data_IF_660402602861
#
_entry.id   IF_660402602861
#
_cell.length_a   1.000
_cell.length_b   1.000
_cell.length_c   1.000
_cell.angle_alpha   90.00
_cell.angle_beta   90.00
_cell.angle_gamma   90.00
#
_symmetry.space_group_name_H-M   'P 1'
#
loop_
_entity.id
_entity.type
_entity.pdbx_description
1 polymer ?
#
# COMPACT_ATOMS: atom_id res chain seq x y z
N UNK A 1 7.49 -40.41 -35.99
CA UNK A 1 6.13 -41.47 -35.85
C UNK A 1 5.07 -40.71 -36.72
N UNK A 2 4.11 -41.34 -37.78
CA UNK A 2 3.42 -40.57 -39.31
C UNK A 2 2.18 -40.71 -38.39
N UNK A 3 1.60 -39.56 -38.48
CA UNK A 3 0.07 -39.13 -38.24
C UNK A 3 -0.33 -39.58 -39.23
N UNK A 4 -1.25 -40.67 -39.50
CA UNK A 4 -2.45 -41.04 -40.18
C UNK A 4 -3.56 -40.16 -40.17
N UNK A 5 -3.80 -38.99 -40.77
CA UNK A 5 -5.63 -38.77 -40.65
C UNK A 5 -6.45 -39.59 -41.20
N UNK A 6 -7.14 -39.98 -40.77
CA UNK A 6 -8.31 -40.43 -40.91
C UNK A 6 -9.71 -39.73 -41.10
N UNK A 7 -9.78 -39.41 -42.16
CA UNK A 7 -11.06 -38.75 -42.95
C UNK A 7 -12.13 -40.55 -43.61
N UNK A 8 -12.40 -40.99 -43.00
CA UNK A 8 -13.57 -42.00 -43.68
C UNK A 8 -14.66 -40.63 -43.70
N UNK A 9 -15.46 -40.56 -44.77
CA UNK A 9 -16.49 -40.50 -45.64
C UNK A 9 -16.72 -39.85 -46.47
N UNK A 10 -16.15 -40.16 -47.74
CA UNK A 10 -16.67 -39.43 -49.01
C UNK A 10 -17.56 -40.43 -49.81
N UNK A 11 -18.94 -39.78 -49.84
CA UNK A 11 -20.47 -40.00 -50.13
C UNK A 11 -19.99 -41.13 -51.89
N UNK A 12 -20.54 -41.78 -51.69
CA UNK A 12 -19.73 -43.25 -52.89
C UNK A 12 -20.98 -43.41 -53.83
N UNK A 13 -21.60 -42.37 -53.79
CA UNK A 13 -22.98 -42.65 -54.74
C UNK A 13 -22.92 -41.63 -55.78
N UNK A 14 -22.57 -41.57 -57.18
CA UNK A 14 -22.87 -40.93 -58.44
C UNK A 14 -23.97 -40.34 -58.66
N UNK A 15 -24.62 -39.36 -58.75
CA UNK A 15 -25.73 -38.38 -59.55
C UNK A 15 -24.38 -37.35 -60.60
N UNK A 16 -24.70 -37.42 -61.44
CA UNK A 16 -24.45 -36.00 -62.73
C UNK A 16 -25.80 -35.47 -62.31
N UNK A 17 -25.33 -34.07 -63.03
CA UNK A 17 -25.65 -32.71 -63.73
C UNK A 17 -26.01 -31.81 -62.60
N UNK A 18 -25.29 -30.48 -63.04
CA UNK A 18 -25.52 -29.24 -63.11
C UNK A 18 -25.40 -27.95 -62.31
N UNK A 19 -24.25 -27.22 -62.82
CA UNK A 19 -24.94 -25.48 -62.45
C UNK A 19 -24.76 -25.04 -61.70
N UNK A 20 -23.50 -24.33 -61.85
CA UNK A 20 -23.27 -22.74 -61.41
C UNK A 20 -22.03 -23.38 -60.22
N UNK A 21 -20.65 -23.41 -60.64
CA UNK A 21 -19.80 -23.32 -59.80
C UNK A 21 -19.41 -22.65 -58.78
N UNK A 22 -19.77 -22.18 -57.72
CA UNK A 22 -19.40 -20.97 -56.70
C UNK A 22 -18.76 -21.91 -55.94
N UNK A 23 -17.52 -21.59 -56.63
CA UNK A 23 -16.20 -22.22 -55.50
C UNK A 23 -16.48 -21.77 -53.81
N UNK A 24 -16.77 -22.10 -53.35
CA UNK A 24 -16.99 -22.16 -51.65
C UNK A 24 -15.75 -22.85 -51.21
N UNK A 25 -14.57 -21.45 -51.08
CA UNK A 25 -13.35 -21.73 -50.26
C UNK A 25 -14.09 -22.43 -48.75
N UNK A 26 -13.65 -23.73 -48.74
CA UNK A 26 -14.11 -24.12 -47.18
C UNK A 26 -12.50 -23.54 -46.74
N UNK A 27 -12.30 -22.77 -45.91
CA UNK A 27 -11.49 -22.35 -44.97
C UNK A 27 -11.48 -23.40 -43.57
N UNK A 28 -10.81 -24.61 -43.77
CA UNK A 28 -10.56 -25.13 -42.49
C UNK A 28 -10.23 -24.27 -41.34
N UNK A 29 -10.84 -23.34 -40.74
CA UNK A 29 -10.30 -22.85 -38.74
C UNK A 29 -9.22 -23.83 -38.41
N UNK A 30 -8.05 -23.59 -38.24
CA UNK A 30 -7.23 -24.02 -37.57
C UNK A 30 -6.91 -23.57 -36.28
N UNK A 31 -7.36 -24.31 -35.02
CA UNK A 31 -6.63 -23.68 -33.49
C UNK A 31 -7.20 -22.81 -33.11
N UNK A 32 -8.36 -23.03 -31.70
CA UNK A 32 -7.92 -21.70 -30.59
C UNK A 32 -7.57 -19.97 -31.20
N UNK A 33 -8.80 -19.69 -31.56
CA UNK A 33 -9.32 -18.42 -31.83
C UNK A 33 -8.37 -18.05 -30.21
N UNK A 34 -7.38 -17.39 -29.93
CA UNK A 34 -7.13 -16.16 -28.95
C UNK A 34 -7.84 -15.41 -28.85
N UNK A 35 -8.81 -14.92 -27.83
CA UNK A 35 -9.79 -14.09 -27.62
C UNK A 35 -9.46 -12.43 -27.69
N UNK A 36 -7.87 -12.50 -27.50
CA UNK A 36 -7.48 -10.59 -28.33
C UNK A 36 -6.68 -10.43 -29.33
N UNK A 37 -6.78 -11.64 -30.63
CA UNK A 37 -6.46 -11.50 -31.41
C UNK A 37 -7.15 -10.46 -32.45
N UNK A 38 -8.30 -10.22 -32.43
CA UNK A 38 -9.39 -9.39 -33.23
C UNK A 38 -9.96 -8.43 -32.60
N UNK A 39 -9.08 -8.30 -30.98
CA UNK A 39 -9.54 -7.31 -30.14
C UNK A 39 -8.65 -5.60 -31.28
N UNK A 40 -9.27 -4.36 -30.92
CA UNK A 40 -8.86 -3.03 -31.50
C UNK A 40 -7.85 -3.05 -30.41
N UNK A 41 -6.95 -2.20 -30.59
CA UNK A 41 -5.92 -1.40 -29.53
C UNK A 41 -6.82 -0.35 -28.67
N UNK A 42 -7.66 0.14 -28.73
CA UNK A 42 -8.28 -0.03 -27.66
C UNK A 42 -8.85 -0.78 -26.65
N UNK A 43 -9.37 -1.53 -27.26
CA UNK A 43 -10.45 -3.01 -26.54
C UNK A 43 -8.75 -3.58 -25.75
N UNK A 44 -7.81 -4.28 -26.17
CA UNK A 44 -6.61 -4.67 -25.77
C UNK A 44 -6.75 -3.35 -24.27
N UNK A 45 -6.05 -2.39 -24.51
CA UNK A 45 -6.16 -1.26 -23.42
C UNK A 45 -6.92 -1.41 -22.30
N UNK A 46 -8.28 -1.51 -22.91
CA UNK A 46 -9.33 -2.31 -21.73
C UNK A 46 -9.43 -2.58 -21.16
N UNK A 47 -9.02 -4.05 -21.59
CA UNK A 47 -8.45 -5.35 -21.38
C UNK A 47 -8.00 -5.77 -20.23
N UNK A 48 -7.02 -4.60 -20.38
CA UNK A 48 -5.67 -4.55 -19.47
C UNK A 48 -6.09 -3.88 -18.35
N UNK A 49 -6.24 -2.62 -18.52
CA UNK A 49 -7.12 -1.63 -17.37
C UNK A 49 -7.90 -2.68 -16.25
N UNK A 50 -9.15 -3.66 -17.23
CA UNK A 50 -9.76 -4.16 -16.27
C UNK A 50 -9.16 -5.26 -15.46
N UNK A 51 -8.04 -5.55 -16.11
CA UNK A 51 -7.14 -7.28 -15.33
C UNK A 51 -6.53 -6.65 -13.99
N UNK A 52 -5.76 -5.04 -14.72
CA UNK A 52 -5.10 -4.44 -13.35
C UNK A 52 -5.94 -4.03 -12.60
N UNK A 53 -7.14 -3.37 -12.58
CA UNK A 53 -7.78 -2.81 -12.06
C UNK A 53 -8.70 -4.32 -11.09
N UNK A 54 -8.79 -5.26 -11.56
CA UNK A 54 -8.85 -6.70 -10.53
C UNK A 54 -8.16 -6.36 -9.77
N UNK A 55 -6.97 -7.07 -10.07
CA UNK A 55 -5.24 -7.52 -9.15
C UNK A 55 -5.30 -6.63 -8.45
N UNK A 56 -5.23 -5.40 -8.27
CA UNK A 56 -5.67 -4.15 -7.28
C UNK A 56 -6.58 -3.95 -6.53
N UNK A 57 -7.94 -4.65 -6.58
CA UNK A 57 -8.73 -4.99 -5.66
C UNK A 57 -8.20 -6.29 -5.13
N UNK A 58 -7.50 -7.18 -5.35
CA UNK A 58 -7.20 -8.14 -4.80
C UNK A 58 -6.70 -7.85 -3.96
N UNK A 59 -5.30 -7.11 -4.61
CA UNK A 59 -4.66 -6.84 -3.56
C UNK A 59 -4.90 -5.96 -2.19
N UNK A 60 -6.11 -5.33 -2.56
CA UNK A 60 -6.26 -4.32 -1.37
C UNK A 60 -7.24 -4.90 -0.12
N UNK A 61 -7.76 -6.30 -0.94
CA UNK A 61 -8.28 -6.47 -0.25
C UNK A 61 -7.65 -7.66 0.80
N UNK A 62 -6.47 -8.19 0.37
CA UNK A 62 -4.89 -9.02 1.10
C UNK A 62 -4.73 -8.15 1.96
N UNK A 63 -4.23 -6.82 2.14
CA UNK A 63 -3.63 -6.09 2.76
C UNK A 63 -4.97 -5.51 3.69
N UNK A 64 -5.91 -5.60 3.31
CA UNK A 64 -6.87 -5.56 4.73
C UNK A 64 -6.90 -6.84 5.81
N UNK A 65 -6.87 -7.65 4.96
CA UNK A 65 -6.76 -8.92 5.69
C UNK A 65 -5.57 -9.21 6.41
N UNK A 66 -4.46 -8.48 5.92
CA UNK A 66 -3.33 -8.26 6.84
C UNK A 66 -2.95 -7.38 8.26
N UNK A 67 -3.73 -6.44 7.47
CA UNK A 67 -4.08 -5.30 8.89
C UNK A 67 -5.02 -5.66 9.66
N UNK A 68 -6.13 -6.91 9.84
CA UNK A 68 -7.42 -7.54 10.26
C UNK A 68 -5.84 -8.08 11.70
N UNK A 69 -4.82 -9.12 10.57
CA UNK A 69 -3.91 -9.88 11.77
C UNK A 69 -3.37 -9.23 12.10
N UNK A 70 -2.51 -8.45 11.71
CA UNK A 70 -1.64 -7.05 12.69
C UNK A 70 -2.46 -6.77 13.81
N UNK A 71 -3.65 -6.73 14.01
CA UNK A 71 -4.24 -5.44 14.53
C UNK A 71 -4.37 -6.77 15.84
N UNK A 72 -4.83 -8.07 15.36
CA UNK A 72 -5.34 -9.42 16.53
C UNK A 72 -3.74 -9.67 17.30
N UNK A 73 -2.51 -9.94 16.56
CA UNK A 73 -1.38 -10.23 17.13
C UNK A 73 -1.13 -8.95 18.04
N UNK A 74 -1.21 -7.69 17.49
CA UNK A 74 -0.66 -6.65 18.61
C UNK A 74 -1.76 -6.94 19.66
N UNK A 75 -3.30 -6.68 19.65
CA UNK A 75 -3.96 -7.27 20.96
C UNK A 75 -3.20 -8.43 21.83
N UNK A 76 -2.98 -9.43 21.13
CA UNK A 76 -2.01 -10.68 22.13
C UNK A 76 -1.06 -10.55 22.63
N UNK A 77 -0.22 -9.65 22.08
CA UNK A 77 0.81 -9.14 22.66
C UNK A 77 1.10 -8.24 23.07
N UNK A 78 -0.11 -7.54 23.52
CA UNK A 78 -0.51 -6.32 24.50
C UNK A 78 -0.82 -7.14 25.72
N UNK A 79 -2.14 -8.26 25.65
CA UNK A 79 -2.34 -9.06 26.06
C UNK A 79 -0.87 -9.92 27.04
N UNK A 80 0.09 -10.12 26.22
CA UNK A 80 1.34 -10.87 26.98
C UNK A 80 1.70 -9.88 27.85
N UNK A 81 2.29 -9.07 27.54
CA UNK A 81 3.14 -7.78 28.21
C UNK A 81 2.30 -7.89 29.78
N UNK A 82 1.29 -7.55 29.44
CA UNK A 82 0.22 -6.94 30.81
C UNK A 82 0.70 -8.16 31.59
N UNK A 83 0.36 -9.69 31.28
CA UNK A 83 0.59 -11.01 32.18
C UNK A 83 2.14 -11.07 32.57
N UNK A 84 2.95 -10.77 31.58
CA UNK A 84 4.06 -10.49 31.62
C UNK A 84 5.07 -9.29 32.79
N UNK A 85 4.07 -8.53 32.59
CA UNK A 85 4.03 -7.15 33.85
C UNK A 85 3.77 -7.70 35.05
N UNK A 86 2.30 -8.41 35.35
CA UNK A 86 1.96 -9.14 36.25
C UNK A 86 2.35 -9.98 37.50
N UNK A 87 3.19 -10.84 35.96
CA UNK A 87 3.66 -11.59 36.60
C UNK A 87 5.57 -11.33 37.26
N UNK A 88 5.89 -10.55 36.53
CA UNK A 88 7.26 -9.69 37.02
C UNK A 88 6.84 -9.00 38.47
N UNK A 89 5.67 -8.04 38.43
CA UNK A 89 5.18 -8.09 39.88
C UNK A 89 4.83 -8.53 40.94
N UNK A 90 4.84 -9.65 40.83
CA UNK A 90 4.66 -11.03 41.92
C UNK A 90 5.97 -11.48 41.93
N UNK A 91 7.37 -11.41 41.24
CA UNK A 91 8.39 -11.79 41.82
C UNK A 91 8.90 -10.63 42.02
N UNK A 92 9.02 -9.33 41.57
CA UNK A 92 9.90 -8.26 42.29
C UNK A 92 9.32 -8.08 44.22
N UNK A 93 8.56 -8.77 44.82
CA UNK A 93 9.03 -8.71 46.63
C UNK A 93 9.96 -8.88 46.67
N UNK A 94 11.37 -9.31 45.89
CA UNK A 94 12.29 -9.84 46.57
C UNK A 94 13.29 -8.85 45.52
N UNK A 95 13.64 -7.33 45.89
CA UNK A 95 15.04 -6.70 46.00
C UNK A 95 16.11 -6.99 47.06
N UNK A 96 17.05 -6.84 46.16
CA UNK A 96 18.07 -5.74 46.41
C UNK A 96 18.79 -4.77 45.19
N UNK A 97 18.70 -3.80 45.19
CA UNK A 97 20.07 -2.71 44.92
C UNK A 97 20.42 -2.72 43.17
N UNK A 98 20.43 -2.20 42.30
CA UNK A 98 20.51 -0.05 43.20
C UNK A 98 21.57 0.07 42.51
N UNK A 99 21.95 0.72 41.11
CA UNK A 99 23.37 1.09 40.64
C UNK A 99 23.54 1.28 38.98
N UNK A 100 23.16 2.44 38.78
CA UNK A 100 23.73 2.98 37.44
C UNK A 100 25.02 3.61 37.88
N UNK A 101 25.94 3.88 36.61
CA UNK A 101 27.33 4.90 36.67
C UNK A 101 27.55 4.53 35.34
N UNK A 102 27.33 6.01 35.24
CA UNK A 102 28.54 5.97 34.16
C UNK A 102 29.49 6.57 34.13
N UNK A 103 30.45 6.11 33.40
CA UNK A 103 31.69 7.22 32.52
C UNK A 103 33.06 7.11 33.49
N UNK A 104 34.13 6.39 32.81
CA UNK A 104 35.43 7.26 32.60
C UNK A 104 36.50 8.06 33.51
N UNK A 105 37.46 6.84 33.37
CA UNK A 105 38.79 7.22 33.25
C UNK A 105 38.97 8.28 33.42
N UNK A 106 40.33 9.15 34.25
CA UNK A 106 41.50 9.30 34.25
C UNK A 106 42.77 9.71 35.38
N UNK A 107 43.72 9.58 34.99
CA UNK A 107 44.65 8.94 36.18
C UNK A 107 45.64 10.69 36.81
N UNK A 108 45.95 10.79 37.65
CA UNK A 108 47.28 11.25 38.15
C UNK A 108 47.06 11.07 39.83
N UNK A 109 48.57 10.63 40.19
CA UNK A 109 49.14 11.38 41.53
C UNK A 109 49.16 11.96 42.74
N UNK A 110 48.75 12.28 44.30
CA UNK A 110 48.67 13.29 44.95
C UNK A 110 49.63 12.89 46.19
N UNK A 111 50.72 12.99 46.45
CA UNK A 111 51.18 12.99 47.59
C UNK A 111 50.64 13.70 48.62
N UNK A 112 50.44 13.05 50.16
CA UNK A 112 50.16 14.12 51.11
C UNK A 112 51.22 13.36 51.94
N UNK A 113 51.92 13.94 52.59
CA UNK A 113 52.79 13.63 53.96
C UNK A 113 52.24 14.38 54.93
N UNK A 114 51.81 13.35 56.16
CA UNK A 114 51.45 14.54 57.43
C UNK A 114 52.25 13.54 58.52
N UNK A 115 52.49 14.16 59.63
CA UNK A 115 53.88 13.92 60.43
C UNK A 115 53.08 12.98 61.77
N UNK A 116 54.02 12.49 62.48
CA UNK A 116 53.74 11.90 63.54
C UNK A 116 54.94 10.83 63.87
N UNK A 117 56.32 11.44 64.10
CA UNK A 117 56.63 11.23 65.76
C UNK A 117 56.01 10.26 66.65
N UNK A 118 57.13 9.26 66.95
CA UNK A 118 56.91 8.35 68.08
C UNK A 118 58.07 7.60 68.38
N UNK A 119 58.71 8.06 69.67
CA UNK A 119 60.35 7.59 69.63
C UNK A 119 60.44 6.19 69.67
N UNK A 120 61.71 5.69 68.94
CA UNK A 120 62.56 4.65 69.44
C UNK A 120 62.75 4.25 70.48
N UNK A 121 61.77 3.31 70.69
CA UNK A 121 61.47 2.39 72.48
C UNK A 121 62.40 1.01 71.95
N UNK A 122 63.65 0.37 72.39
CA UNK A 122 64.04 -0.91 72.06
C UNK A 122 63.45 -1.96 72.49
N UNK A 123 63.95 -3.14 72.01
CA UNK A 123 63.21 -4.50 72.29
C UNK A 123 63.22 -4.99 73.43
N UNK A 124 61.79 -4.67 74.09
CA UNK A 124 61.52 -5.43 74.92
C UNK A 124 60.99 -7.30 74.64
N UNK A 125 61.99 -7.99 75.24
CA UNK A 125 61.00 -9.21 74.80
C UNK A 125 59.92 -9.96 75.74
N UNK A 126 59.00 -10.30 74.89
CA UNK A 126 57.42 -11.37 75.96
C UNK A 126 56.21 -10.15 76.19
N UNK A 127 55.27 -10.56 76.67
CA UNK A 127 54.95 -12.78 76.32
C UNK A 127 54.00 -12.74 75.40
N UNK A 128 53.48 -14.74 75.14
CA UNK A 128 52.56 -15.67 74.53
C UNK A 128 52.36 -14.88 72.75
N UNK A 129 52.66 -15.78 72.36
CA UNK A 129 51.95 -16.30 71.17
C UNK A 129 50.95 -17.11 71.82
N UNK A 130 50.10 -17.00 71.73
CA UNK A 130 48.92 -17.48 72.12
C UNK A 130 48.60 -17.90 70.88
N UNK A 131 47.93 -19.25 71.09
CA UNK A 131 47.20 -20.22 69.98
C UNK A 131 46.06 -19.76 69.00
N UNK A 132 45.42 -18.54 69.59
CA UNK A 132 44.16 -18.27 69.46
C UNK A 132 44.17 -17.59 68.73
N UNK A 133 45.28 -15.79 68.61
CA UNK A 133 45.34 -14.75 68.11
C UNK A 133 45.60 -15.14 66.33
N UNK A 134 47.10 -16.16 66.22
CA UNK A 134 47.11 -16.60 65.29
C UNK A 134 46.02 -17.48 64.19
N UNK A 135 45.52 -18.13 64.94
CA UNK A 135 44.40 -18.88 64.47
C UNK A 135 43.10 -17.93 64.15
N UNK A 136 42.76 -16.56 64.44
CA UNK A 136 42.29 -15.57 63.84
C UNK A 136 42.62 -15.00 62.96
N UNK A 137 43.81 -14.33 63.18
CA UNK A 137 44.42 -13.67 62.00
C UNK A 137 44.59 -14.57 60.54
N UNK A 138 45.05 -16.13 60.46
CA UNK A 138 44.17 -17.43 59.67
C UNK A 138 42.99 -16.84 59.11
N UNK A 139 42.19 -16.92 60.30
CA UNK A 139 40.94 -17.09 59.54
C UNK A 139 40.49 -16.04 58.81
N UNK A 140 40.77 -14.61 58.81
CA UNK A 140 40.65 -13.42 58.55
C UNK A 140 41.37 -13.62 57.30
N UNK A 141 42.49 -13.78 57.04
CA UNK A 141 43.06 -14.21 55.70
C UNK A 141 42.66 -15.11 54.64
N UNK A 142 41.85 -15.94 55.17
CA UNK A 142 40.86 -16.88 54.52
C UNK A 142 39.97 -16.21 53.78
N UNK A 143 39.06 -15.83 54.90
CA UNK A 143 38.16 -15.16 54.71
C UNK A 143 37.84 -13.78 53.14
N UNK A 144 39.28 -12.90 53.50
CA UNK A 144 39.77 -11.71 52.48
C UNK A 144 39.62 -12.97 50.80
N UNK A 145 40.54 -13.77 51.02
CA UNK A 145 41.25 -14.59 50.03
C UNK A 145 40.09 -15.13 49.52
N UNK A 146 38.58 -15.70 50.11
CA UNK A 146 37.67 -16.18 49.27
C UNK A 146 36.87 -15.09 49.02
N UNK A 147 36.92 -14.15 49.57
CA UNK A 147 36.06 -12.99 48.91
C UNK A 147 36.84 -12.11 47.84
N UNK A 148 38.54 -12.38 47.94
CA UNK A 148 38.99 -12.12 46.21
C UNK A 148 38.37 -13.30 45.04
N UNK A 149 38.33 -13.57 45.58
CA UNK A 149 38.15 -15.08 44.59
C UNK A 149 36.83 -15.61 44.27
N UNK A 150 35.92 -14.80 45.08
CA UNK A 150 34.35 -14.85 44.64
C UNK A 150 34.20 -13.31 43.72
N UNK A 151 34.65 -12.63 43.79
CA UNK A 151 34.90 -11.50 43.20
C UNK A 151 35.33 -11.22 41.79
N UNK A 152 36.45 -12.54 41.60
CA UNK A 152 37.42 -12.38 40.56
C UNK A 152 36.82 -13.76 39.56
N UNK A 153 36.24 -14.51 40.01
CA UNK A 153 34.79 -15.47 39.87
C UNK A 153 33.69 -14.99 39.15
N UNK A 154 33.17 -14.18 39.76
CA UNK A 154 31.68 -13.40 39.30
C UNK A 154 32.39 -12.34 37.99
N UNK A 155 33.63 -11.77 38.18
CA UNK A 155 33.85 -10.80 37.07
C UNK A 155 34.28 -11.40 36.10
N UNK A 156 35.07 -12.40 35.73
CA UNK A 156 35.26 -13.85 35.04
C UNK A 156 34.32 -13.64 34.37
N UNK A 157 32.92 -15.04 35.32
CA UNK A 157 31.67 -15.60 34.34
C UNK A 157 30.76 -13.97 33.52
N UNK A 158 30.94 -12.68 33.98
CA UNK A 158 30.63 -11.42 33.79
C UNK A 158 31.46 -11.12 32.11
N UNK A 159 32.69 -11.43 32.23
CA UNK A 159 33.88 -11.50 31.41
C UNK A 159 33.32 -12.56 29.96
N UNK A 160 33.37 -13.52 30.58
CA UNK A 160 32.44 -15.14 29.81
C UNK A 160 31.36 -14.21 28.89
N UNK A 161 30.07 -14.41 29.84
CA UNK A 161 28.74 -13.74 29.48
C UNK A 161 29.04 -12.90 28.05
N UNK A 162 29.68 -11.76 28.61
CA UNK A 162 29.90 -10.68 27.36
C UNK A 162 30.57 -11.09 25.91
N UNK A 163 31.59 -12.21 25.95
CA UNK A 163 32.25 -12.88 25.19
C UNK A 163 31.52 -13.63 24.10
N UNK A 164 30.57 -14.21 25.26
CA UNK A 164 29.74 -15.08 24.10
C UNK A 164 28.42 -14.07 23.38
N UNK A 165 28.24 -12.97 24.40
CA UNK A 165 26.69 -12.53 23.97
C UNK A 165 27.67 -11.49 22.40
N UNK A 166 29.34 -11.32 22.43
CA UNK A 166 29.93 -10.61 21.44
C UNK A 166 29.88 -11.56 20.18
N UNK A 167 30.32 -12.86 20.35
CA UNK A 167 30.35 -13.46 19.50
C UNK A 167 29.24 -14.11 18.79
N UNK A 168 27.82 -14.06 19.32
CA UNK A 168 26.10 -14.57 18.94
C UNK A 168 26.21 -13.03 18.10
N UNK A 169 26.25 -11.94 18.45
CA UNK A 169 26.56 -10.26 17.58
C UNK A 169 27.16 -10.66 16.10
N UNK A 170 28.27 -11.14 16.28
CA UNK A 170 29.40 -11.84 15.04
C UNK A 170 28.95 -12.56 14.05
N UNK A 171 28.49 -14.08 14.93
CA UNK A 171 27.26 -14.67 13.51
C UNK A 171 26.31 -14.23 13.27
N UNK A 172 25.67 -13.61 13.89
CA UNK A 172 24.20 -12.83 13.36
C UNK A 172 24.55 -11.60 12.34
N UNK A 173 25.43 -10.95 12.33
CA UNK A 173 25.78 -10.09 11.39
C UNK A 173 26.77 -10.69 10.30
N UNK A 174 27.19 -12.07 10.01
CA UNK A 174 27.98 -12.77 9.12
C UNK A 174 26.28 -13.44 7.99
N UNK A 175 25.52 -13.46 9.00
CA UNK A 175 24.41 -14.27 8.48
C UNK A 175 23.55 -13.37 7.67
N UNK A 176 23.59 -11.98 8.41
CA UNK A 176 22.83 -11.27 7.86
C UNK A 176 23.36 -10.14 6.49
N UNK A 177 24.52 -10.20 6.50
CA UNK A 177 25.44 -9.37 5.58
C UNK A 177 25.10 -9.63 3.97
N UNK A 178 25.14 -11.21 3.68
CA UNK A 178 24.44 -11.50 2.56
C UNK A 178 23.37 -11.19 2.07
N UNK A 179 22.86 -11.34 3.20
CA UNK A 179 21.19 -11.25 3.08
C UNK A 179 20.59 -9.57 2.67
N UNK A 180 21.40 -8.63 3.30
CA UNK A 180 21.80 -7.21 2.79
C UNK A 180 21.88 -7.40 1.15
N UNK A 181 23.21 -7.55 1.18
CA UNK A 181 23.87 -7.53 0.10
C UNK A 181 23.55 -8.08 -1.43
N UNK A 182 22.55 -9.23 -1.36
CA UNK A 182 21.88 -9.50 -1.96
C UNK A 182 20.53 -8.65 -2.63
N UNK A 183 20.04 -8.04 -1.26
CA UNK A 183 18.35 -7.07 -1.14
C UNK A 183 18.96 -5.61 -2.02
N UNK A 184 20.41 -5.26 -1.56
CA UNK A 184 20.35 -4.66 -2.23
C UNK A 184 20.95 -4.08 -4.04
N UNK A 185 21.33 -5.61 -4.06
CA UNK A 185 22.00 -6.62 -5.68
C UNK A 185 20.46 -6.26 -6.07
N UNK A 186 19.26 -6.59 -5.74
CA UNK A 186 17.43 -6.30 -6.28
C UNK A 186 17.29 -5.00 -5.98
N UNK A 187 17.49 -4.51 -5.36
CA UNK A 187 17.31 -3.02 -5.25
C UNK A 187 17.80 -2.13 -6.65
N UNK A 188 18.56 -2.41 -6.76
CA UNK A 188 19.81 -1.73 -8.20
C UNK A 188 18.89 -2.21 -9.42
N UNK A 189 18.57 -3.47 -9.33
CA UNK A 189 18.30 -3.90 -10.63
C UNK A 189 16.55 -3.22 -10.71
N UNK A 190 15.92 -3.42 -9.58
CA UNK A 190 14.36 -2.56 -9.67
C UNK A 190 14.74 -1.25 -10.46
N UNK A 191 15.68 -0.09 -9.54
CA UNK A 191 16.38 0.94 -9.91
C UNK A 191 16.55 1.25 -11.51
N UNK A 192 17.42 0.64 -12.11
CA UNK A 192 17.44 0.08 -13.40
C UNK A 192 16.43 0.43 -14.29
N UNK A 193 15.67 -1.15 -14.09
CA UNK A 193 14.42 -1.75 -14.65
C UNK A 193 13.67 0.07 -14.84
N UNK A 194 13.36 0.36 -13.71
CA UNK A 194 12.28 1.50 -13.15
C UNK A 194 13.04 2.82 -14.76
N UNK A 195 14.53 2.91 -14.33
CA UNK A 195 14.89 3.94 -15.01
C UNK A 195 14.78 4.25 -17.04
N UNK A 196 14.55 2.37 -17.11
CA UNK A 196 14.44 2.19 -18.51
C UNK A 196 13.13 2.37 -19.01
N UNK A 197 12.14 1.78 -17.98
CA UNK A 197 10.92 2.31 -18.18
C UNK A 197 10.32 3.69 -18.40
N UNK A 198 11.05 4.79 -17.65
CA UNK A 198 10.69 6.20 -18.16
C UNK A 198 11.10 6.76 -19.13
N UNK A 199 12.18 6.00 -19.42
CA UNK A 199 13.03 6.44 -20.78
C UNK A 199 12.45 6.08 -21.63
N UNK A 200 11.49 4.98 -22.27
CA UNK A 200 10.94 4.28 -22.87
C UNK A 200 9.73 4.89 -23.33
N UNK A 201 9.03 5.48 -22.26
CA UNK A 201 7.86 6.16 -21.23
C UNK A 201 8.57 7.74 -22.61
N UNK A 202 9.38 8.50 -21.92
CA UNK A 202 9.30 9.61 -22.17
C UNK A 202 9.76 9.53 -24.06
N UNK A 203 10.71 8.55 -24.63
CA UNK A 203 10.81 8.35 -25.80
C UNK A 203 9.39 8.36 -26.51
N UNK A 204 8.36 7.34 -26.01
CA UNK A 204 7.20 7.36 -26.63
C UNK A 204 6.35 8.82 -26.94
N UNK A 205 6.17 9.58 -25.59
CA UNK A 205 5.64 10.34 -25.40
C UNK A 205 6.23 11.46 -26.55
N UNK A 206 7.52 11.84 -26.48
CA UNK A 206 8.42 12.39 -27.98
C UNK A 206 7.67 11.87 -29.30
N UNK A 207 7.88 10.92 -29.90
CA UNK A 207 7.51 9.90 -30.85
C UNK A 207 5.77 10.36 -30.80
N UNK A 208 5.02 10.66 -30.22
CA UNK A 208 3.61 11.11 -30.08
C UNK A 208 3.23 12.57 -30.75
N UNK A 209 4.29 13.28 -29.85
CA UNK A 209 4.12 14.84 -30.07
C UNK A 209 4.56 15.39 -31.16
N UNK A 210 5.23 14.67 -31.77
CA UNK A 210 6.24 15.03 -33.41
C UNK A 210 5.01 14.76 -34.30
N UNK A 211 4.32 13.52 -33.59
CA UNK A 211 3.32 12.85 -34.99
C UNK A 211 2.09 13.69 -34.56
N UNK A 212 1.77 14.33 -33.72
CA UNK A 212 0.67 15.00 -33.51
C UNK A 212 0.77 16.39 -34.17
N UNK A 213 2.21 16.91 -34.05
CA UNK A 213 2.88 18.15 -35.08
C UNK A 213 2.89 17.99 -36.12
N UNK A 214 3.25 16.85 -36.70
CA UNK A 214 3.42 17.13 -38.28
C UNK A 214 1.75 16.71 -39.04
N UNK A 215 0.74 16.08 -38.19
CA UNK A 215 -0.49 16.13 -38.11
C UNK A 215 -1.07 17.18 -38.43
N UNK A 216 -1.18 18.17 -37.41
CA UNK A 216 -1.57 19.40 -37.43
C UNK A 216 -1.00 20.04 -38.18
N UNK A 217 0.34 20.46 -38.81
CA UNK A 217 0.59 20.68 -39.65
C UNK A 217 0.40 20.46 -41.24
N UNK A 218 0.07 19.38 -41.24
CA UNK A 218 -0.61 18.93 -42.74
C UNK A 218 -1.96 18.90 -42.69
N UNK A 219 -2.77 19.59 -41.28
CA UNK A 219 -4.54 19.30 -41.50
C UNK A 219 -4.64 21.21 -41.90
N UNK A 220 -3.22 22.08 -41.14
CA UNK A 220 -3.67 23.49 -41.82
C UNK A 220 -3.09 23.57 -43.24
N UNK A 221 -2.15 22.75 -43.71
CA UNK A 221 -2.03 22.71 -45.55
C UNK A 221 -2.81 22.52 -45.80
N UNK A 222 -3.88 21.40 -45.75
CA UNK A 222 -4.81 20.76 -46.44
C UNK A 222 -6.35 22.18 -46.61
N UNK A 223 -6.51 22.50 -45.27
CA UNK A 223 -7.44 23.56 -44.95
C UNK A 223 -7.16 24.70 -45.75
N UNK A 224 -5.96 25.40 -45.87
CA UNK A 224 -5.48 26.27 -46.62
C UNK A 224 -5.24 26.06 -48.54
N UNK A 225 -5.14 24.93 -48.62
CA UNK A 225 -5.15 23.92 -49.90
C UNK A 225 -7.09 24.07 -50.40
N UNK A 226 -7.97 23.57 -49.80
CA UNK A 226 -9.49 23.30 -49.68
C UNK A 226 -10.09 25.57 -49.97
N UNK A 227 -9.50 26.38 -49.27
CA UNK A 227 -9.53 27.64 -49.51
C UNK A 227 -9.64 28.15 -50.51
N UNK A 228 -8.28 27.49 -51.23
CA UNK A 228 -7.68 27.70 -52.81
C UNK A 228 -8.83 27.39 -53.91
N UNK A 229 -9.18 26.21 -53.74
CA UNK A 229 -10.40 25.87 -54.26
C UNK A 229 -11.39 25.68 -54.19
N UNK A 230 -11.99 26.32 -53.64
CA UNK A 230 -13.46 27.30 -53.33
C UNK A 230 -13.62 28.65 -53.14
N UNK A 231 -12.74 29.21 -53.63
CA UNK A 231 -12.41 30.62 -54.52
C UNK A 231 -13.63 31.08 -55.67
N UNK A 232 -14.66 30.54 -55.50
CA UNK A 232 -15.89 31.09 -56.32
C UNK A 232 -16.98 30.60 -55.90
N UNK A 233 -17.66 31.79 -55.16
CA UNK A 233 -19.08 32.30 -54.46
C UNK A 233 -19.06 31.73 -52.88
N UNK A 234 -19.08 32.56 -52.03
CA UNK A 234 -19.46 32.90 -50.54
C UNK A 234 -19.16 33.63 -49.43
N UNK A 235 -19.92 34.79 -48.91
CA UNK A 235 -19.01 35.73 -48.44
C UNK A 235 -18.90 35.82 -47.04
N UNK A 236 -18.28 36.76 -46.54
CA UNK A 236 -18.29 37.28 -45.20
C UNK A 236 -18.07 36.23 -43.60
N UNK A 237 -17.37 35.48 -43.72
CA UNK A 237 -16.66 33.95 -42.47
C UNK A 237 -15.15 34.80 -41.64
N UNK A 238 -14.37 35.73 -42.99
CA UNK A 238 -13.09 36.45 -42.49
C UNK A 238 -12.49 36.98 -41.45
N UNK A 239 -13.84 37.76 -41.33
CA UNK A 239 -14.02 39.43 -40.46
C UNK A 239 -14.77 38.57 -39.21
N UNK A 240 -15.26 37.14 -38.98
CA UNK A 240 -15.78 36.75 -37.99
C UNK A 240 -15.03 36.11 -36.99
N UNK A 241 -14.49 35.26 -37.75
CA UNK A 241 -13.20 34.91 -37.27
C UNK A 241 -11.81 35.51 -36.91
N UNK A 242 -11.47 37.00 -37.07
CA UNK A 242 -10.81 37.43 -37.02
C UNK A 242 -11.35 38.55 -35.61
N UNK A 243 -11.97 38.42 -35.93
CA UNK A 243 -13.28 39.40 -34.70
C UNK A 243 -13.47 38.78 -32.89
N UNK A 244 -13.39 36.74 -33.85
CA UNK A 244 -13.39 36.37 -32.57
C UNK A 244 -12.36 36.26 -32.10
N UNK A 245 -10.79 36.30 -32.93
CA UNK A 245 -9.92 35.96 -32.05
C UNK A 245 -9.44 36.92 -31.36
N UNK A 246 -9.42 38.65 -31.93
CA UNK A 246 -9.61 39.77 -31.20
C UNK A 246 -10.19 39.40 -29.96
N UNK A 247 -11.39 39.18 -29.59
CA UNK A 247 -12.10 39.06 -28.55
C UNK A 247 -11.64 38.44 -27.64
N UNK A 248 -11.42 36.88 -28.02
CA UNK A 248 -9.93 36.17 -27.67
C UNK A 248 -9.29 36.06 -27.02
N UNK A 249 -8.25 37.07 -27.40
CA UNK A 249 -7.18 38.23 -27.18
C UNK A 249 -7.10 39.27 -25.93
N UNK A 250 -8.69 39.44 -25.96
CA UNK A 250 -9.08 40.91 -25.03
C UNK A 250 -9.72 39.76 -23.79
N UNK A 251 -10.22 38.60 -23.94
CA UNK A 251 -10.51 38.05 -22.89
C UNK A 251 -9.76 37.37 -22.03
N UNK A 252 -8.35 37.07 -22.68
CA UNK A 252 -7.04 36.27 -22.51
C UNK A 252 -6.06 37.53 -21.36
N UNK A 253 -6.23 38.82 -21.65
CA UNK A 253 -5.67 39.75 -21.18
C UNK A 253 -6.15 40.28 -20.31
N UNK A 254 -7.45 40.19 -19.94
CA UNK A 254 -8.52 40.67 -19.20
C UNK A 254 -8.86 39.15 -17.82
N UNK A 255 -8.12 38.22 -18.25
CA UNK A 255 -8.00 36.82 -17.12
C UNK A 255 -6.48 36.76 -16.76
N UNK A 256 -5.78 37.07 -17.48
CA UNK A 256 -4.50 37.93 -17.29
C UNK A 256 -4.60 38.86 -15.86
N UNK A 257 -5.24 40.38 -16.39
CA UNK A 257 -4.96 41.22 -15.32
C UNK A 257 -5.61 40.76 -14.18
N UNK A 258 -6.99 39.86 -14.15
CA UNK A 258 -7.64 39.09 -13.12
C UNK A 258 -6.48 38.48 -11.99
N UNK A 259 -5.18 37.75 -12.70
CA UNK A 259 -4.54 37.01 -11.97
C UNK A 259 -3.49 37.83 -11.52
N UNK A 260 -3.33 39.01 -11.61
CA UNK A 260 -2.38 40.34 -10.91
C UNK A 260 -2.96 41.25 -9.93
N UNK A 261 -4.20 41.93 -9.95
CA UNK A 261 -5.23 42.84 -8.81
C UNK A 261 -5.54 42.27 -7.63
N UNK A 262 -4.35 42.05 -6.82
CA UNK A 262 -4.99 42.21 -5.40
C UNK A 262 -5.18 41.26 -4.68
N UNK A 263 -5.66 40.13 -4.80
CA UNK A 263 -6.61 39.49 -4.17
C UNK A 263 -5.52 37.88 -3.57
N UNK A 264 -4.53 37.98 -4.52
CA UNK A 264 -3.37 37.06 -3.96
C UNK A 264 -2.31 37.79 -2.87
N UNK A 265 -2.26 39.04 -2.69
CA UNK A 265 -1.17 39.48 -1.99
C UNK A 265 -1.60 39.19 -0.31
N UNK A 266 -2.90 38.72 -0.30
CA UNK A 266 -3.42 38.90 1.42
C UNK A 266 -3.80 37.32 1.85
N UNK A 267 -3.87 36.42 0.86
CA UNK A 267 -3.85 34.44 1.47
C UNK A 267 -2.69 33.94 0.96
N UNK A 268 -1.89 33.86 1.93
CA UNK A 268 -0.80 33.28 1.79
C UNK A 268 -1.04 31.49 1.98
N UNK A 269 -1.72 30.93 1.62
CA UNK A 269 -2.20 29.81 1.50
C UNK A 269 -2.55 29.32 0.28
N UNK A 270 -2.49 29.18 -0.47
CA UNK A 270 -2.26 28.09 -1.84
C UNK A 270 -2.09 28.99 -3.09
N UNK A 271 -0.75 28.22 -3.65
CA UNK A 271 0.23 28.87 -4.80
C UNK A 271 -1.27 28.39 -5.97
N UNK A 272 -0.88 29.41 -7.23
CA UNK A 272 -1.64 29.05 -8.07
C UNK A 272 -1.94 28.00 -8.78
N UNK A 273 -1.29 27.42 -9.07
CA UNK A 273 -0.84 26.43 -9.11
C UNK A 273 -1.42 25.46 -8.55
N UNK A 274 -1.47 25.37 -7.48
CA UNK A 274 -2.69 24.39 -6.88
C UNK A 274 -3.81 24.78 -6.67
N UNK A 275 -4.50 26.09 -6.91
CA UNK A 275 -5.19 26.40 -6.77
C UNK A 275 -6.49 25.85 -8.74
N UNK A 276 -5.49 26.05 -9.62
CA UNK A 276 -5.79 25.26 -10.84
C UNK A 276 -5.33 23.91 -10.63
N UNK A 277 -4.71 22.97 -9.69
CA UNK A 277 -4.87 21.96 -9.90
C UNK A 277 -6.10 21.39 -9.02
N UNK A 278 -6.82 21.94 -7.91
CA UNK A 278 -8.05 21.62 -7.37
C UNK A 278 -8.72 22.22 -7.72
N UNK A 279 -9.33 23.22 -9.00
CA UNK A 279 -10.21 23.59 -9.52
C UNK A 279 -10.67 22.52 -11.19
N UNK A 280 -9.42 22.09 -11.81
CA UNK A 280 -9.45 20.86 -12.31
C UNK A 280 -10.15 19.44 -12.04
N UNK A 281 -9.27 19.17 -10.74
CA UNK A 281 -10.07 18.30 -10.16
C UNK A 281 -11.56 18.14 -10.05
N UNK A 282 -11.96 19.57 -9.31
CA UNK A 282 -13.05 19.76 -8.73
C UNK A 282 -14.31 19.27 -10.33
N UNK A 283 -13.83 19.73 -11.42
CA UNK A 283 -14.39 19.76 -12.45
C UNK A 283 -14.07 18.46 -13.15
N UNK A 284 -13.27 18.01 -13.56
CA UNK A 284 -13.02 16.58 -13.52
C UNK A 284 -14.25 15.54 -12.91
N UNK A 285 -14.24 15.31 -11.28
CA UNK A 285 -15.04 15.24 -10.22
C UNK A 285 -16.22 15.31 -10.95
N UNK A 286 -16.90 16.29 -11.18
CA UNK A 286 -18.63 16.87 -11.32
C UNK A 286 -18.67 16.26 -12.99
N UNK A 287 -17.85 16.29 -13.77
CA UNK A 287 -18.22 15.65 -15.06
C UNK A 287 -18.12 13.87 -14.53
N UNK A 288 -17.52 13.32 -13.95
CA UNK A 288 -17.42 12.12 -14.05
C UNK A 288 -18.65 11.69 -13.60
N UNK A 289 -19.34 12.31 -12.42
CA UNK A 289 -20.64 11.98 -11.69
C UNK A 289 -22.14 12.38 -11.92
N UNK A 290 -21.87 13.19 -13.68
CA UNK A 290 -23.17 13.71 -14.20
C UNK A 290 -22.82 12.39 -15.57
N UNK A 291 -21.72 12.09 -15.57
CA UNK A 291 -21.60 10.54 -16.60
C UNK A 291 -22.05 9.39 -16.23
N UNK A 292 -21.68 9.29 -14.64
CA UNK A 292 -22.17 8.36 -13.92
C UNK A 292 -23.74 8.28 -13.66
N UNK A 293 -24.04 9.12 -13.14
CA UNK A 293 -25.68 8.87 -13.14
C UNK A 293 -26.61 9.07 -14.46
N UNK A 294 -25.92 9.43 -15.61
CA UNK A 294 -26.63 8.91 -16.88
C UNK A 294 -26.31 7.46 -17.22
N UNK A 295 -25.43 6.55 -16.75
CA UNK A 295 -25.34 4.56 -16.97
C UNK A 295 -26.86 4.28 -16.41
N UNK A 296 -27.79 4.11 -17.69
CA UNK A 296 -28.69 2.85 -16.55
C UNK A 296 -28.37 2.03 -16.31
N UNK A 297 -28.27 1.92 -14.85
CA UNK A 297 -28.20 0.66 -13.94
C UNK A 297 -28.06 -1.02 -14.47
N UNK A 298 -27.11 -1.35 -14.47
CA UNK A 298 -26.41 -2.81 -15.09
C UNK A 298 -27.56 -3.14 -14.72
N UNK A 299 -27.96 -4.17 -15.82
CA UNK A 299 -28.69 -5.56 -15.87
C UNK A 299 -28.25 -5.92 -14.55
N UNK A 300 -26.83 -6.57 -14.33
CA UNK A 300 -26.44 -7.19 -13.14
C UNK A 300 -26.77 -6.60 -11.62
N UNK A 301 -26.95 -5.42 -11.72
CA UNK A 301 -27.73 -4.50 -10.50
C UNK A 301 -28.96 -5.07 -10.34
N UNK A 302 -29.66 -5.55 -11.14
CA UNK A 302 -31.27 -5.53 -11.05
C UNK A 302 -31.09 -6.98 -10.77
N UNK A 303 -30.67 -7.91 -11.08
CA UNK A 303 -30.24 -9.08 -11.15
C UNK A 303 -29.96 -9.78 -9.43
N UNK A 304 -28.84 -8.68 -8.90
CA UNK A 304 -28.79 -8.69 -7.49
C UNK A 304 -29.66 -7.91 -6.17
N UNK A 305 -30.09 -7.26 -6.93
CA UNK A 305 -31.48 -6.73 -6.15
C UNK A 305 -32.36 -7.54 -6.18
N UNK A 306 -33.03 -8.36 -6.93
CA UNK A 306 -34.17 -9.46 -7.06
C UNK A 306 -33.37 -10.57 -6.43
N UNK A 307 -32.12 -10.65 -6.29
CA UNK A 307 -31.75 -11.78 -5.09
C UNK A 307 -32.08 -11.39 -3.50
N UNK A 308 -31.38 -10.08 -3.41
CA UNK A 308 -31.79 -9.84 -2.13
C UNK A 308 -33.22 -9.47 -1.78
N UNK A 309 -34.43 -8.96 -2.46
CA UNK A 309 -35.53 -9.20 -2.27
C UNK A 309 -36.01 -10.49 -2.01
N UNK A 310 -35.77 -11.66 -2.99
CA UNK A 310 -36.58 -12.80 -3.13
C UNK A 310 -35.24 -13.48 -1.08
N UNK A 311 -34.27 -13.09 -0.90
CA UNK A 311 -34.14 -13.62 0.45
C UNK A 311 -34.41 -12.75 1.39
N UNK A 312 -35.28 -11.68 1.22
CA UNK A 312 -35.23 -10.84 2.46
C UNK A 312 -36.62 -11.32 3.00
N UNK A 313 -37.48 -11.45 1.48
CA UNK A 313 -38.81 -12.49 1.88
C UNK A 313 -38.88 -13.97 2.09
N UNK A 314 -37.77 -14.40 2.11
CA UNK A 314 -37.86 -16.08 2.75
C UNK A 314 -37.69 -16.02 3.91
N UNK A 315 -36.50 -14.93 4.37
CA UNK A 315 -36.18 -14.88 5.69
C UNK A 315 -37.31 -14.23 6.72
N UNK A 316 -37.98 -13.19 5.82
CA UNK A 316 -39.38 -12.15 6.52
C UNK A 316 -40.38 -14.07 6.64
N UNK A 317 -40.25 -14.80 6.18
CA UNK A 317 -41.67 -15.62 6.35
C UNK A 317 -40.77 -16.70 6.98
N UNK A 318 -39.35 -17.51 7.07
CA UNK A 318 -39.33 -18.39 7.65
C UNK A 318 -38.08 -18.02 9.29
N UNK A 319 -38.09 -17.17 9.39
CA UNK A 319 -37.03 -16.61 10.29
C UNK A 319 -38.34 -15.61 11.45
N UNK A 320 -38.94 -15.89 12.61
CA UNK A 320 -39.80 -15.44 13.67
C UNK A 320 -38.67 -14.64 14.37
N UNK A 321 -37.71 -14.35 14.27
CA UNK A 321 -37.25 -13.96 15.72
C UNK A 321 -36.16 -12.73 15.09
N UNK A 322 -36.44 -12.31 13.53
CA UNK A 322 -36.02 -11.27 12.94
C UNK A 322 -36.92 -10.73 11.98
N UNK A 323 -38.46 -10.69 11.75
CA UNK A 323 -39.57 -10.35 10.81
C UNK A 323 -39.21 -9.16 10.77
N UNK A 324 -38.82 -8.04 11.35
CA UNK A 324 -38.96 -6.42 11.52
C UNK A 324 -37.49 -6.30 10.78
N UNK A 325 -36.29 -6.79 11.05
CA UNK A 325 -34.96 -6.12 9.91
C UNK A 325 -35.43 -6.61 8.58
N UNK A 326 -35.82 -8.11 7.84
CA UNK A 326 -36.67 -8.22 7.01
C UNK A 326 -37.59 -7.46 6.50
N UNK A 327 -38.50 -7.27 6.57
CA UNK A 327 -39.46 -6.38 6.15
C UNK A 327 -39.01 -4.79 6.07
N UNK A 328 -37.83 -4.18 7.19
CA UNK A 328 -37.11 -3.32 6.92
C UNK A 328 -36.27 -3.36 5.68
N UNK A 329 -35.92 -4.50 4.99
CA UNK A 329 -35.24 -4.83 4.05
C UNK A 329 -35.80 -4.97 2.92
N UNK A 330 -36.81 -5.23 2.97
CA UNK A 330 -37.86 -5.38 2.00
C UNK A 330 -38.12 -3.78 1.58
N UNK A 331 -38.48 -3.38 1.98
CA UNK A 331 -39.40 -1.60 2.27
C UNK A 331 -38.04 -0.95 1.73
N UNK A 332 -36.60 -0.76 2.03
CA UNK A 332 -35.49 -0.14 1.21
C UNK A 332 -35.34 -0.70 -0.02
N UNK A 333 -35.63 -2.01 -0.24
CA UNK A 333 -35.01 -2.56 -1.47
C UNK A 333 -36.43 -1.87 -3.14
N UNK A 334 -37.83 -2.47 -2.33
CA UNK A 334 -38.89 -1.63 -2.86
C UNK A 334 -38.65 -0.15 -2.85
N UNK A 335 -38.89 0.36 -2.14
CA UNK A 335 -38.93 1.93 -1.92
C UNK A 335 -40.12 2.52 -1.20
N UNK A 336 -40.54 1.79 -0.60
CA UNK A 336 -41.93 2.76 -0.26
C UNK A 336 -41.93 3.62 0.50
N UNK A 337 -42.78 4.56 -0.10
CA UNK A 337 -43.19 5.86 0.61
C UNK A 337 -43.13 6.16 2.06
N UNK A 338 -42.66 7.24 2.63
CA UNK A 338 -43.08 7.29 4.29
C UNK A 338 -44.61 6.97 4.99
N UNK A 339 -45.41 6.97 3.84
CA UNK A 339 -47.27 7.35 3.95
C UNK A 339 -46.93 5.41 4.13
N UNK A 340 -46.57 5.19 2.92
CA UNK A 340 -47.07 3.53 2.86
C UNK A 340 -46.39 2.69 3.74
N UNK A 341 -45.24 2.87 4.35
CA UNK A 341 -44.46 2.20 5.37
C UNK A 341 -45.16 2.41 6.89
N UNK A 342 -45.68 3.71 6.81
CA UNK A 342 -46.36 3.93 8.22
C UNK A 342 -48.08 3.34 8.48
N UNK A 343 -48.30 3.24 6.93
CA UNK A 343 -49.46 2.16 6.62
C UNK A 343 -49.01 0.39 6.99
N UNK A 344 -47.95 -0.29 6.54
CA UNK A 344 -47.55 -1.32 6.70
C UNK A 344 -47.22 -1.43 8.41
N UNK A 345 -46.55 -0.44 9.04
CA UNK A 345 -46.06 -0.74 10.07
C UNK A 345 -47.68 -0.57 11.26
N UNK A 346 -49.39 0.51 10.70
CA UNK A 346 -49.79 -0.33 11.47
C UNK A 346 -50.81 -1.51 11.17
N UNK A 347 -50.40 -2.05 10.07
CA UNK A 347 -50.97 -3.30 9.74
C UNK A 347 -50.08 -4.34 10.45
N UNK A 348 -48.78 -4.55 10.27
CA UNK A 348 -48.21 -5.50 11.21
C UNK A 348 -48.48 -5.29 12.98
N UNK A 349 -48.93 -3.83 13.69
CA UNK A 349 -48.84 -4.08 15.32
C UNK A 349 -49.93 -4.37 15.33
N UNK A 350 -51.15 -4.10 14.22
CA UNK A 350 -52.89 -4.79 14.16
C UNK A 350 -52.98 -6.37 13.92
N UNK A 351 -51.86 -6.67 12.72
CA UNK A 351 -51.63 -8.55 12.74
C UNK A 351 -50.59 -8.95 13.58
N UNK A 352 -50.53 -8.91 14.33
CA UNK A 352 -48.95 -9.29 15.70
C UNK A 352 -49.90 -10.94 15.26
N UNK A 353 -48.97 -11.97 14.78
CA UNK A 353 -49.27 -13.54 14.31
C UNK A 353 -49.16 -14.10 15.36
N UNK A 354 -49.67 -14.30 16.44
CA UNK A 354 -50.27 -15.11 17.83
C UNK A 354 -49.60 -16.60 17.18
#
# INVERSE_FOLDING_TARGET
MSSQCDHAHFARNGTTYSGRDKRFIVHCSPTHVDPDKYLTPTQRANATIKRLQSMLSDSQSEIASKEQEIAKLTKELVQLRLIKAESQALTNGHSPGGGDSRLSVETTPCSLADSGHFEDISPQPSPRNTPNGEKEIIKIKTQYEDQVRSIQESTNAKIECLVQRLAEANDKYYELRPQYDKLEKKLQEIEKEKQELEAKFKESEERHKITYLQMFNKGQEAALFAVDESATDGPAKADTLTSLLKQLEVTKLELESVKDVDYWERARTISGKEAVSIWNLCRKTMYRRLLESRKPRSEQDAEVTLQFLKSAVYYFLTDRENTTGHLAAIQSILGFTREERNAIEKATAAYTWK
#
